data_IF_784197262397
#
_entry.id   IF_784197262397
#
_cell.length_a   1.000
_cell.length_b   1.000
_cell.length_c   1.000
_cell.angle_alpha   90.00
_cell.angle_beta   90.00
_cell.angle_gamma   90.00
#
_symmetry.space_group_name_H-M   'P 1'
#
loop_
_entity.id
_entity.type
_entity.pdbx_description
1 polymer ?
#
# COMPACT_ATOMS: atom_id res chain seq x y z
N UNK A 1 -33.09 28.71 -61.20
CA UNK A 1 -31.46 28.95 -60.83
C UNK A 1 -30.68 29.22 -60.36
N UNK A 2 -30.48 28.25 -59.59
CA UNK A 2 -28.79 28.29 -58.58
C UNK A 2 -29.55 28.51 -57.34
N UNK A 3 -28.80 27.36 -56.29
CA UNK A 3 -28.52 26.33 -56.25
C UNK A 3 -28.23 25.68 -54.99
N UNK A 4 -27.94 24.12 -55.06
CA UNK A 4 -27.62 23.85 -53.25
C UNK A 4 -26.18 24.10 -53.31
N UNK A 5 -25.51 23.71 -51.97
CA UNK A 5 -25.18 22.64 -51.51
C UNK A 5 -25.30 22.44 -49.33
N UNK A 6 -25.64 21.72 -49.41
CA UNK A 6 -25.07 21.26 -48.17
C UNK A 6 -24.44 21.41 -46.40
N UNK A 7 -24.87 21.75 -45.50
CA UNK A 7 -23.71 21.47 -44.33
C UNK A 7 -23.94 20.22 -43.30
N UNK A 8 -23.61 19.25 -43.01
CA UNK A 8 -23.87 18.06 -42.41
C UNK A 8 -22.40 18.29 -41.29
N UNK A 9 -22.54 18.41 -40.19
CA UNK A 9 -21.36 18.46 -39.24
C UNK A 9 -21.96 18.43 -37.87
N UNK A 10 -21.95 16.82 -37.89
CA UNK A 10 -21.47 16.11 -36.70
C UNK A 10 -20.61 16.09 -35.03
N UNK A 11 -22.13 16.33 -34.29
CA UNK A 11 -21.82 16.88 -32.77
C UNK A 11 -22.30 15.26 -32.11
N UNK A 12 -20.35 14.69 -32.33
CA UNK A 12 -20.10 13.18 -31.53
C UNK A 12 -18.75 12.90 -31.40
N UNK A 13 -18.40 14.42 -30.60
CA UNK A 13 -16.30 13.97 -30.19
C UNK A 13 -16.28 14.31 -28.80
N UNK A 14 -17.43 14.27 -28.06
CA UNK A 14 -17.19 14.06 -26.77
C UNK A 14 -17.22 13.10 -25.68
N UNK A 15 -17.20 12.16 -25.83
CA UNK A 15 -17.60 10.78 -25.19
C UNK A 15 -16.42 10.08 -24.81
N UNK A 16 -15.34 9.97 -25.92
CA UNK A 16 -13.86 8.68 -25.87
C UNK A 16 -12.48 9.89 -24.96
N UNK A 17 -12.67 10.57 -24.68
CA UNK A 17 -11.87 11.18 -23.55
C UNK A 17 -11.12 10.32 -22.56
N UNK A 18 -12.01 10.24 -21.94
CA UNK A 18 -12.34 9.42 -20.44
C UNK A 18 -11.62 8.00 -20.24
N UNK A 19 -11.89 6.90 -20.82
CA UNK A 19 -11.42 6.04 -20.92
C UNK A 19 -9.85 5.81 -21.90
N UNK A 20 -9.52 6.66 -23.17
CA UNK A 20 -8.43 6.09 -23.06
C UNK A 20 -7.03 6.94 -22.19
N UNK A 21 -7.67 8.18 -21.44
CA UNK A 21 -6.79 8.41 -20.49
C UNK A 21 -6.59 7.57 -19.37
N UNK A 22 -7.58 7.04 -19.12
CA UNK A 22 -7.70 5.76 -17.93
C UNK A 22 -6.95 4.63 -18.50
N UNK A 23 -6.87 4.60 -19.12
CA UNK A 23 -5.86 3.24 -19.92
C UNK A 23 -4.85 3.46 -19.91
N UNK A 24 -4.09 4.69 -19.85
CA UNK A 24 -2.79 5.27 -20.30
C UNK A 24 -2.15 5.26 -19.15
N UNK A 25 -2.91 5.87 -17.94
CA UNK A 25 -2.65 5.38 -16.46
C UNK A 25 -2.53 4.05 -15.69
N UNK A 26 -3.50 3.50 -16.14
CA UNK A 26 -3.62 2.18 -16.10
C UNK A 26 -2.34 0.67 -16.26
N UNK A 27 -2.16 1.50 -17.66
CA UNK A 27 -0.44 1.04 -18.13
C UNK A 27 0.93 1.21 -17.61
N UNK A 28 0.29 2.86 -16.96
CA UNK A 28 1.80 3.38 -16.33
C UNK A 28 1.91 2.70 -14.68
N UNK A 29 1.01 2.24 -14.24
CA UNK A 29 0.84 1.66 -13.00
C UNK A 29 0.76 0.44 -13.32
N UNK A 30 0.88 -0.32 -14.12
CA UNK A 30 1.21 -1.78 -14.45
C UNK A 30 2.34 -2.13 -14.26
N UNK A 31 3.18 -1.32 -15.32
CA UNK A 31 4.24 -1.26 -15.56
C UNK A 31 5.31 -0.57 -14.56
N UNK A 32 5.09 -0.08 -13.36
CA UNK A 32 5.64 0.15 -12.21
C UNK A 32 5.47 -1.15 -11.42
N UNK A 33 4.46 -1.85 -11.01
CA UNK A 33 4.25 -2.51 -10.49
C UNK A 33 4.93 -3.64 -10.81
N UNK A 34 4.80 -3.95 -11.99
CA UNK A 34 5.77 -4.87 -12.01
C UNK A 34 7.11 -5.10 -12.60
N UNK A 35 7.64 -3.88 -12.10
CA UNK A 35 9.00 -3.53 -11.68
C UNK A 35 9.16 -3.65 -10.35
N UNK A 36 8.87 -3.87 -9.63
CA UNK A 36 8.85 -4.63 -7.85
C UNK A 36 9.32 -5.67 -8.27
N UNK A 37 10.19 -6.00 -7.33
CA UNK A 37 10.94 -7.51 -7.38
C UNK A 37 9.65 -7.98 -6.22
N UNK A 38 10.08 -9.75 -7.05
CA UNK A 38 9.09 -10.25 -6.27
C UNK A 38 9.54 -11.31 -5.23
N UNK A 39 10.74 -10.52 -4.22
CA UNK A 39 10.49 -10.25 -2.87
C UNK A 39 10.57 -9.68 -1.79
N UNK A 40 10.43 -8.48 -2.49
CA UNK A 40 9.47 -7.42 -1.74
C UNK A 40 8.02 -6.87 -2.07
N UNK A 41 7.84 -7.91 -3.29
CA UNK A 41 6.07 -7.96 -3.54
C UNK A 41 4.91 -8.28 -2.35
N UNK A 42 5.42 -8.62 -1.33
CA UNK A 42 4.36 -9.11 -0.21
C UNK A 42 4.23 -7.60 0.53
N UNK A 43 5.91 -7.21 0.85
CA UNK A 43 5.72 -6.07 1.99
C UNK A 43 5.27 -4.62 0.64
N UNK A 44 5.28 -4.69 -0.95
CA UNK A 44 4.96 -3.22 -1.68
C UNK A 44 3.33 -3.55 -1.52
N UNK A 45 2.83 -5.07 -1.20
CA UNK A 45 1.23 -5.21 -1.55
C UNK A 45 0.39 -4.30 0.16
N UNK A 46 1.33 -4.93 1.32
CA UNK A 46 1.06 -4.47 2.59
C UNK A 46 1.25 -2.57 2.27
N UNK A 47 2.15 -2.01 2.38
CA UNK A 47 2.11 -0.54 2.02
C UNK A 47 0.79 0.07 1.17
N UNK A 48 0.57 -0.66 -0.23
CA UNK A 48 -0.30 -0.61 -0.93
C UNK A 48 -1.78 -0.47 -0.38
N UNK A 49 -1.62 -1.46 0.80
CA UNK A 49 -3.07 -1.58 1.36
C UNK A 49 -3.00 -0.07 2.29
N UNK A 50 -2.18 -0.08 3.01
CA UNK A 50 -2.13 1.22 4.21
C UNK A 50 -2.22 2.18 3.82
N UNK A 51 -1.10 2.89 2.43
CA UNK A 51 -1.57 3.82 1.51
C UNK A 51 -3.06 4.22 0.89
N UNK A 52 -3.63 2.97 0.52
CA UNK A 52 -5.25 3.42 0.10
C UNK A 52 -6.21 3.24 1.44
N UNK A 53 -6.17 2.77 1.95
CA UNK A 53 -7.34 2.65 3.34
C UNK A 53 -7.05 3.26 4.38
N UNK A 54 -5.98 3.90 4.37
CA UNK A 54 -6.16 4.87 5.90
C UNK A 54 -6.78 5.70 5.73
N UNK A 55 -6.81 6.14 6.97
CA UNK A 55 -8.31 7.47 7.31
C UNK A 55 -7.10 9.36 6.95
N UNK A 56 -6.48 8.95 7.30
CA UNK A 56 -5.24 10.11 6.91
C UNK A 56 -3.91 9.74 6.52
N UNK A 57 -3.28 10.62 5.80
CA UNK A 57 -1.92 10.22 5.40
C UNK A 57 -1.12 9.44 6.48
N UNK A 58 -0.19 8.49 5.86
CA UNK A 58 0.67 7.80 6.85
C UNK A 58 1.80 8.76 7.10
N UNK A 59 2.05 8.68 8.33
CA UNK A 59 3.51 9.33 9.10
C UNK A 59 4.51 8.68 8.30
N UNK A 60 5.85 8.66 8.35
CA UNK A 60 6.75 8.30 7.55
C UNK A 60 7.24 7.35 9.00
N UNK A 61 6.96 7.75 10.22
CA UNK A 61 7.48 6.51 11.44
C UNK A 61 6.77 5.36 11.14
N UNK A 62 5.49 6.01 10.93
CA UNK A 62 4.29 4.32 11.20
C UNK A 62 4.50 3.93 9.77
N UNK A 63 4.87 4.76 8.55
CA UNK A 63 5.17 3.50 7.19
C UNK A 63 6.32 2.92 7.86
N UNK A 64 7.49 2.92 8.24
CA UNK A 64 8.76 2.76 8.82
C UNK A 64 8.22 1.26 9.55
N UNK A 65 7.80 1.92 10.59
CA UNK A 65 7.35 0.45 11.03
C UNK A 65 6.52 -0.43 11.33
N UNK A 66 5.36 -0.06 9.63
CA UNK A 66 4.71 -1.30 9.37
C UNK A 66 5.85 -2.17 8.45
N UNK A 67 6.74 -1.35 7.76
CA UNK A 67 7.55 -2.32 7.02
C UNK A 67 8.71 -3.42 7.49
N UNK A 68 9.26 -2.65 8.89
CA UNK A 68 10.01 -3.29 10.01
C UNK A 68 9.29 -4.71 10.19
N UNK A 69 7.66 -5.10 9.93
CA UNK A 69 7.03 -6.32 10.41
C UNK A 69 7.31 -7.30 9.30
N UNK A 70 7.43 -6.81 8.04
CA UNK A 70 7.42 -7.60 7.17
C UNK A 70 8.79 -8.16 6.29
N UNK A 71 9.92 -7.43 6.97
CA UNK A 71 11.35 -8.01 6.66
C UNK A 71 11.59 -8.84 7.45
N UNK A 72 12.11 -10.48 6.90
CA UNK A 72 12.31 -11.17 7.96
C UNK A 72 12.93 -11.06 8.99
N UNK A 73 12.32 -11.52 9.83
CA UNK A 73 13.47 -11.18 11.27
C UNK A 73 14.66 -12.58 11.13
N UNK A 74 14.56 -13.36 10.49
CA UNK A 74 15.38 -14.44 10.24
C UNK A 74 16.32 -14.27 9.12
N UNK A 75 16.55 -13.56 8.10
CA UNK A 75 17.89 -12.94 7.30
C UNK A 75 18.63 -12.40 8.24
N UNK A 76 20.04 -12.70 8.09
CA UNK A 76 21.17 -11.66 8.57
C UNK A 76 21.42 -10.75 7.65
N UNK A 77 20.33 -9.74 7.81
CA UNK A 77 20.68 -8.32 7.30
C UNK A 77 21.64 -7.25 8.27
N UNK A 78 22.50 -6.59 7.64
CA UNK A 78 23.37 -6.16 8.47
C UNK A 78 22.41 -4.99 9.10
N UNK A 79 23.16 -4.53 9.88
CA UNK A 79 21.99 -3.80 10.95
C UNK A 79 21.97 -1.96 10.27
N UNK A 80 22.98 -2.21 9.32
CA UNK A 80 23.30 -0.71 8.81
C UNK A 80 22.37 -1.06 7.17
N UNK A 81 22.07 -2.13 6.99
CA UNK A 81 20.76 -2.25 6.06
C UNK A 81 19.42 -2.38 6.33
N UNK A 82 19.12 -2.58 7.41
CA UNK A 82 18.25 -2.93 8.32
C UNK A 82 17.31 -1.52 8.73
N UNK A 83 18.36 -0.64 9.29
CA UNK A 83 18.38 1.38 9.20
C UNK A 83 17.79 1.71 8.15
N UNK A 84 18.08 1.51 6.83
CA UNK A 84 18.22 1.77 5.27
C UNK A 84 16.32 1.09 4.85
N UNK A 85 15.85 0.22 5.68
CA UNK A 85 14.45 -0.51 5.42
C UNK A 85 13.23 0.46 4.30
N UNK A 86 13.28 1.49 5.36
CA UNK A 86 11.86 2.60 4.80
C UNK A 86 12.29 3.30 3.70
N UNK A 87 13.61 3.68 2.99
CA UNK A 87 13.99 4.36 1.90
C UNK A 87 13.98 3.28 0.89
N UNK A 88 14.40 2.04 1.20
CA UNK A 88 14.41 1.19 -0.19
C UNK A 88 12.94 0.92 -0.45
N UNK A 89 11.99 0.79 0.88
CA UNK A 89 10.24 0.57 0.55
C UNK A 89 9.69 1.96 -0.32
N UNK A 90 10.40 2.77 -0.01
CA UNK A 90 9.49 4.22 -0.71
C UNK A 90 10.07 4.17 -1.95
N UNK A 91 11.62 3.99 -2.26
CA UNK A 91 12.06 3.53 -3.54
C UNK A 91 11.42 2.88 -4.55
N UNK A 92 11.12 1.27 -4.04
CA UNK A 92 10.01 0.47 -4.85
C UNK A 92 8.54 0.72 -4.93
N UNK A 93 8.42 1.89 -3.95
CA UNK A 93 7.49 2.09 -4.54
C UNK A 93 7.49 3.58 -5.21
N UNK A 94 8.53 4.11 -5.76
CA UNK A 94 8.67 4.89 -6.43
C UNK A 94 7.92 5.57 -7.97
N UNK A 95 7.06 6.76 -7.92
CA UNK A 95 5.81 6.89 -8.85
C UNK A 95 4.54 6.38 -8.29
N UNK A 96 4.22 5.54 -7.68
CA UNK A 96 3.14 5.55 -6.64
C UNK A 96 2.92 6.09 -5.35
N UNK A 97 3.76 6.69 -4.80
CA UNK A 97 3.71 7.05 -3.93
C UNK A 97 4.05 8.91 -3.94
N UNK A 98 3.66 9.40 -3.18
CA UNK A 98 4.43 10.98 -2.76
C UNK A 98 5.00 10.96 -1.08
N UNK A 99 6.25 11.46 -1.40
CA UNK A 99 7.11 11.42 0.26
C UNK A 99 6.78 13.17 0.34
N UNK A 100 6.12 13.84 1.41
CA UNK A 100 6.69 14.70 2.46
C UNK A 100 7.47 14.85 2.94
N UNK A 101 7.03 16.25 3.80
CA UNK A 101 8.61 16.39 5.08
C UNK A 101 7.99 15.29 6.43
N UNK A 102 6.71 14.89 6.73
CA UNK A 102 6.80 13.70 7.33
C UNK A 102 5.67 12.72 7.49
N UNK A 103 5.25 12.71 6.03
CA UNK A 103 4.05 11.73 6.09
C UNK A 103 4.31 11.52 3.94
N UNK A 104 3.25 10.37 4.02
CA UNK A 104 3.55 9.77 2.71
C UNK A 104 2.21 9.12 2.49
N UNK A 105 2.08 9.27 0.88
CA UNK A 105 0.61 9.39 0.40
C UNK A 105 0.95 8.65 -0.98
N UNK A 106 -0.65 8.05 -1.40
CA UNK A 106 -0.50 7.58 -2.99
C UNK A 106 -0.74 8.88 -4.21
N UNK A 107 0.20 9.01 -4.77
CA UNK A 107 0.43 9.75 -5.73
C UNK A 107 -0.73 10.69 -6.57
N UNK A 108 -1.48 9.70 -6.92
CA UNK A 108 -3.00 9.53 -7.83
C UNK A 108 -3.94 9.20 -6.69
N UNK A 109 -4.90 9.66 -6.66
CA UNK A 109 -6.23 9.41 -6.61
C UNK A 109 -6.56 7.78 -6.89
N UNK A 110 -6.97 7.76 -8.20
CA UNK A 110 -7.20 6.77 -9.05
C UNK A 110 -6.17 5.34 -9.17
N UNK A 111 -5.07 5.53 -8.46
CA UNK A 111 -4.49 4.27 -8.31
C UNK A 111 -5.14 3.67 -7.11
N UNK A 112 -5.76 4.19 -5.66
CA UNK A 112 -6.76 2.97 -5.45
C UNK A 112 -7.90 2.39 -6.09
N UNK A 113 -8.44 3.20 -6.86
CA UNK A 113 -9.25 2.46 -8.19
C UNK A 113 -9.07 1.35 -8.86
N UNK A 114 -7.81 1.74 -9.27
CA UNK A 114 -6.83 0.61 -9.89
C UNK A 114 -6.61 -0.62 -9.47
N UNK A 115 -5.99 -0.60 -8.03
CA UNK A 115 -5.78 -1.83 -7.20
C UNK A 115 -6.88 -2.59 -6.80
N UNK A 116 -8.03 -1.88 -6.88
CA UNK A 116 -8.99 -2.57 -6.40
C UNK A 116 -10.09 -2.90 -7.68
N UNK A 117 -9.65 -2.75 -8.33
CA UNK A 117 -10.75 -3.10 -9.68
C UNK A 117 -10.08 -4.45 -10.41
N UNK A 118 -11.07 -4.59 -11.60
CA UNK A 118 -11.16 -5.82 -12.17
C UNK A 118 -10.07 -5.77 -13.59
N UNK A 119 -9.83 -4.44 -13.22
CA UNK A 119 -8.78 -4.16 -14.25
C UNK A 119 -7.41 -4.94 -14.21
N UNK A 120 -6.58 -4.63 -13.02
CA UNK A 120 -5.53 -5.10 -12.42
C UNK A 120 -5.77 -6.89 -12.09
N UNK A 121 -6.87 -6.68 -11.80
CA UNK A 121 -7.28 -8.74 -11.80
C UNK A 121 -7.04 -9.57 -12.80
N UNK A 122 -7.10 -8.82 -14.05
CA UNK A 122 -7.40 -9.41 -15.29
C UNK A 122 -5.90 -9.17 -15.59
N UNK A 123 -4.74 -8.37 -15.33
CA UNK A 123 -4.03 -8.08 -16.12
C UNK A 123 -2.82 -8.66 -15.48
N UNK A 124 -1.30 -8.88 -16.52
CA UNK A 124 0.08 -8.77 -15.96
C UNK A 124 -0.12 -9.00 -14.05
N UNK A 125 0.01 -7.67 -13.25
CA UNK A 125 -0.21 -7.19 -11.94
C UNK A 125 -1.13 -7.50 -11.01
N UNK A 126 -1.60 -8.50 -11.58
CA UNK A 126 -2.84 -9.17 -10.69
C UNK A 126 -2.85 -9.89 -9.21
N UNK A 127 -1.67 -9.71 -8.91
CA UNK A 127 -0.52 -9.93 -7.61
C UNK A 127 -0.96 -8.90 -7.02
N UNK A 128 -1.04 -7.61 -7.23
CA UNK A 128 -0.76 -6.67 -6.28
C UNK A 128 -2.93 -6.19 -6.45
N UNK A 129 -3.54 -6.93 -6.92
CA UNK A 129 -5.15 -6.44 -6.69
C UNK A 129 -5.45 -7.22 -5.30
N UNK A 130 -5.90 -6.30 -4.48
CA UNK A 130 -7.11 -6.67 -3.54
C UNK A 130 -8.09 -5.84 -3.04
N UNK A 131 -9.07 -6.15 -2.82
CA UNK A 131 -10.76 -5.57 -1.98
C UNK A 131 -10.17 -4.88 -0.70
N UNK A 132 -11.23 -3.79 -1.09
CA UNK A 132 -11.16 -3.07 0.91
C UNK A 132 -11.24 -3.79 1.60
N UNK A 133 -12.19 -4.91 1.56
CA UNK A 133 -12.14 -5.77 2.98
C UNK A 133 -10.81 -6.31 3.34
N UNK A 134 -9.79 -6.81 2.66
CA UNK A 134 -8.89 -7.11 2.80
C UNK A 134 -7.70 -6.50 3.15
N UNK A 135 -7.79 -5.02 2.42
CA UNK A 135 -7.20 -4.30 3.00
C UNK A 135 -7.83 -3.54 4.84
N UNK A 136 -8.83 -3.39 4.45
CA UNK A 136 -8.87 -3.07 5.97
C UNK A 136 -8.50 -4.19 7.03
N UNK A 137 -9.23 -5.49 6.84
CA UNK A 137 -8.78 -6.16 7.81
C UNK A 137 -7.13 -6.71 8.58
N UNK A 138 -6.12 -6.48 6.96
CA UNK A 138 -4.99 -6.50 6.87
C UNK A 138 -4.11 -5.32 8.15
N UNK A 139 -5.19 -3.79 7.92
CA UNK A 139 -4.75 -2.70 8.24
C UNK A 139 -4.95 -3.32 9.98
N UNK A 140 -5.97 -3.48 10.15
CA UNK A 140 -6.83 -3.68 11.68
C UNK A 140 -5.43 -5.23 12.35
N UNK A 141 -5.29 -6.37 11.47
CA UNK A 141 -4.31 -7.17 11.98
C UNK A 141 -3.03 -6.38 12.44
N UNK A 142 -2.21 -5.64 11.24
CA UNK A 142 -0.78 -5.13 11.39
C UNK A 142 -1.05 -3.66 12.87
N UNK A 143 -2.19 -3.07 13.27
CA UNK A 143 -2.39 -2.61 14.05
C UNK A 143 -1.57 -3.05 15.40
N UNK A 144 -2.74 -4.32 15.51
CA UNK A 144 -2.88 -4.86 16.80
C UNK A 144 -1.44 -5.86 16.92
N UNK A 145 -0.89 -6.53 16.11
CA UNK A 145 0.50 -6.60 16.32
C UNK A 145 1.14 -5.55 16.71
N UNK A 146 1.63 -4.40 15.96
CA UNK A 146 2.43 -3.29 15.83
C UNK A 146 1.76 -2.83 17.87
N UNK A 147 0.37 -2.99 18.45
CA UNK A 147 0.48 -2.95 19.51
C UNK A 147 0.71 -3.64 20.40
N UNK A 148 1.05 -5.19 20.23
CA UNK A 148 1.19 -6.12 21.26
C UNK A 148 2.96 -6.14 21.18
N UNK A 149 3.36 -5.72 20.15
CA UNK A 149 5.19 -5.23 20.29
C UNK A 149 5.81 -4.21 20.75
N UNK A 150 4.88 -3.36 21.00
CA UNK A 150 5.25 -1.86 21.50
C UNK A 150 4.65 -2.29 23.37
N UNK A 151 3.65 -2.97 23.57
CA UNK A 151 3.08 -3.12 24.84
C UNK A 151 3.02 -5.03 24.95
N UNK A 152 4.51 -5.39 25.62
CA UNK A 152 4.59 -6.99 25.22
C UNK A 152 3.60 -7.19 26.66
N UNK A 153 2.58 -8.57 26.45
CA UNK A 153 1.60 -8.92 27.91
C UNK A 153 2.91 -8.88 28.71
N UNK A 154 2.51 -8.39 30.38
CA UNK A 154 3.60 -8.50 31.28
C UNK A 154 3.84 -9.85 31.68
N UNK A 155 5.19 -10.38 31.17
CA UNK A 155 5.69 -11.91 31.75
C UNK A 155 5.25 -12.06 33.26
N UNK A 156 4.90 -13.19 33.53
CA UNK A 156 4.22 -13.27 34.93
C UNK A 156 5.68 -13.79 35.46
N UNK A 157 5.78 -12.57 36.67
CA UNK A 157 6.45 -12.62 37.49
C UNK A 157 7.07 -13.76 38.10
N UNK A 158 7.90 -14.59 38.03
CA UNK A 158 8.30 -15.68 38.10
C UNK A 158 8.39 -16.22 39.94
N UNK A 159 8.24 -14.91 40.63
CA UNK A 159 8.90 -14.38 42.03
C UNK A 159 6.90 -14.52 42.63
N UNK A 160 5.72 -14.53 42.32
CA UNK A 160 4.72 -13.92 42.76
C UNK A 160 3.91 -15.10 43.68
N UNK A 161 4.78 -16.43 43.81
CA UNK A 161 4.88 -17.65 44.81
C UNK A 161 5.42 -17.73 45.63
N UNK A 162 5.74 -16.86 46.65
CA UNK A 162 6.61 -16.89 48.09
C UNK A 162 6.00 -15.66 48.99
N UNK A 163 4.77 -15.97 49.09
CA UNK A 163 4.55 -15.37 50.30
C UNK A 163 3.14 -15.40 50.96
N UNK A 164 2.90 -16.90 50.88
CA UNK A 164 1.71 -17.55 51.99
C UNK A 164 2.33 -18.94 52.94
N UNK A 165 3.28 -18.82 53.65
CA UNK A 165 3.60 -19.33 54.61
C UNK A 165 4.30 -18.34 55.68
N UNK A 166 2.97 -17.85 56.20
CA UNK A 166 3.59 -17.56 57.71
C UNK A 166 2.19 -17.67 58.49
N UNK A 167 2.07 -18.49 59.35
CA UNK A 167 1.64 -19.07 60.68
C UNK A 167 0.33 -18.07 61.04
N UNK A 168 -0.33 -18.97 61.39
CA UNK A 168 -1.05 -19.29 62.77
C UNK A 168 -1.17 -20.76 63.36
#
# INVERSE_FOLDING_TARGET
MMGTPAGKTNDTTVYKAPEELSSNLDAAFEEILLKIDENLQSLAISSLKWLAFSFERLTIDLFTEIFAQYTDKSAPLDEAEKLSSPYIALKCLSGLVVVGEHHVWLAEASLKEYLTSNRIRRGPASAFSFTETVAHLHIAHSSLIHHLDCNPPGIPNPYENEEQTVSE
#
